data_IF_523368720604
#
_entry.id   IF_523368720604
#
_cell.length_a   1.000
_cell.length_b   1.000
_cell.length_c   1.000
_cell.angle_alpha   90.00
_cell.angle_beta   90.00
_cell.angle_gamma   90.00
#
_symmetry.space_group_name_H-M   'P 1'
#
loop_
_entity.id
_entity.type
_entity.pdbx_description
1 polymer ?
#
# COMPACT_ATOMS: atom_id res chain seq x y z
N UNK A 1 20.32 -40.40 44.13
CA UNK A 1 20.67 -40.33 42.25
C UNK A 1 19.33 -39.63 41.71
N UNK A 2 19.36 -38.56 41.69
CA UNK A 2 19.40 -37.98 40.42
C UNK A 2 18.27 -38.59 39.54
N UNK A 3 17.37 -37.46 38.28
CA UNK A 3 17.61 -35.87 38.82
C UNK A 3 16.17 -35.39 37.80
N UNK A 4 16.37 -34.02 38.45
CA UNK A 4 14.87 -33.73 38.26
C UNK A 4 14.97 -33.02 36.73
N UNK A 5 14.28 -33.32 35.41
CA UNK A 5 15.03 -32.16 34.20
C UNK A 5 13.53 -32.34 33.59
N UNK A 6 13.05 -30.61 34.39
CA UNK A 6 12.46 -29.72 33.60
C UNK A 6 11.80 -29.93 31.88
N UNK A 7 10.50 -29.44 31.83
CA UNK A 7 10.24 -28.96 30.58
C UNK A 7 10.89 -27.78 30.15
N UNK A 8 10.96 -27.67 28.84
CA UNK A 8 10.23 -26.81 27.96
C UNK A 8 9.30 -26.92 27.03
N UNK A 9 8.48 -26.50 26.78
CA UNK A 9 7.59 -25.73 25.38
C UNK A 9 8.61 -25.63 24.24
N UNK A 10 7.68 -27.21 23.83
CA UNK A 10 7.73 -26.50 22.01
C UNK A 10 7.63 -25.61 21.49
N UNK A 11 8.54 -24.57 21.58
CA UNK A 11 8.26 -23.46 20.43
C UNK A 11 7.51 -23.61 18.74
N UNK A 12 6.20 -23.72 19.33
CA UNK A 12 5.52 -23.54 17.90
C UNK A 12 6.25 -22.30 16.94
N UNK A 13 7.14 -22.14 16.45
CA UNK A 13 7.40 -20.90 15.37
C UNK A 13 6.87 -20.93 14.45
N UNK A 14 5.84 -20.03 14.07
CA UNK A 14 4.90 -20.00 13.38
C UNK A 14 6.02 -19.68 11.73
N UNK A 15 6.05 -20.91 11.15
CA UNK A 15 6.63 -21.10 9.53
C UNK A 15 6.78 -19.81 9.08
N UNK A 16 8.13 -19.29 8.28
CA UNK A 16 7.48 -18.42 7.30
C UNK A 16 6.65 -18.09 6.56
N UNK A 17 5.59 -16.97 6.93
CA UNK A 17 4.25 -17.37 6.00
C UNK A 17 4.35 -16.55 4.60
N UNK A 18 4.80 -18.24 3.81
CA UNK A 18 4.71 -17.69 2.49
C UNK A 18 3.50 -17.34 2.18
N UNK A 19 3.50 -16.08 1.67
CA UNK A 19 2.16 -15.56 1.27
C UNK A 19 2.20 -16.26 -1.05
N UNK A 20 1.04 -16.10 -1.37
CA UNK A 20 0.93 -15.89 -2.82
C UNK A 20 2.34 -15.45 -3.52
N UNK A 21 2.47 -15.91 -4.34
CA UNK A 21 3.91 -15.10 -4.96
C UNK A 21 3.38 -13.59 -5.71
N UNK A 22 2.16 -13.22 -5.19
CA UNK A 22 1.01 -12.04 -6.03
C UNK A 22 0.66 -11.41 -4.70
N UNK A 23 1.30 -11.85 -3.40
CA UNK A 23 0.86 -11.21 -2.28
C UNK A 23 1.70 -9.88 -2.00
N UNK A 24 1.61 -9.05 -1.00
CA UNK A 24 2.11 -7.72 -0.96
C UNK A 24 1.61 -7.77 0.60
N UNK A 25 2.66 -8.29 1.74
CA UNK A 25 2.62 -8.46 2.89
C UNK A 25 3.77 -7.18 3.80
N UNK A 26 2.47 -6.37 4.16
CA UNK A 26 3.26 -4.94 5.09
C UNK A 26 2.81 -5.18 6.90
N UNK A 27 4.53 -4.81 7.45
CA UNK A 27 4.22 -4.87 8.50
C UNK A 27 3.81 -3.54 8.73
N UNK A 28 2.86 -3.22 9.45
CA UNK A 28 2.40 -1.73 9.65
C UNK A 28 2.77 -1.34 11.36
N UNK A 29 3.97 -0.34 11.49
CA UNK A 29 4.77 -0.43 13.06
C UNK A 29 3.37 0.78 13.36
N UNK A 30 3.71 0.31 15.10
CA UNK A 30 2.66 0.73 15.69
C UNK A 30 3.03 2.52 16.23
N UNK A 31 2.15 3.46 16.06
CA UNK A 31 2.88 4.95 16.27
C UNK A 31 3.65 4.99 17.81
N UNK A 32 2.63 4.08 18.70
CA UNK A 32 2.72 4.61 20.06
C UNK A 32 4.12 3.54 20.71
N UNK A 33 4.68 2.44 19.73
CA UNK A 33 6.25 2.15 20.08
C UNK A 33 7.24 2.38 19.41
N UNK A 34 6.82 3.76 18.97
CA UNK A 34 7.81 4.69 18.68
C UNK A 34 8.68 5.37 19.14
N UNK A 35 9.42 5.29 19.55
CA UNK A 35 10.01 6.31 20.93
C UNK A 35 11.38 7.28 20.49
N UNK A 36 11.30 6.87 19.27
CA UNK A 36 12.76 7.52 18.47
C UNK A 36 12.01 8.66 17.44
N UNK A 37 13.44 9.24 16.73
CA UNK A 37 13.05 9.98 15.57
C UNK A 37 13.91 9.08 14.06
N UNK A 38 14.40 8.22 14.91
CA UNK A 38 15.50 7.46 14.22
C UNK A 38 14.65 6.10 13.89
N UNK A 39 14.05 5.71 14.76
CA UNK A 39 12.75 4.31 14.65
C UNK A 39 11.51 4.67 13.70
N UNK A 40 11.25 6.52 13.83
CA UNK A 40 10.48 6.87 13.02
C UNK A 40 10.45 7.20 11.43
N UNK A 41 11.51 7.50 11.21
CA UNK A 41 12.15 7.67 9.58
C UNK A 41 12.54 6.29 9.17
N UNK A 42 12.80 5.16 9.84
CA UNK A 42 12.98 3.52 9.22
C UNK A 42 11.69 3.38 9.06
N UNK A 43 10.72 3.67 9.65
CA UNK A 43 9.26 2.85 10.00
C UNK A 43 8.70 3.44 8.53
N UNK A 44 8.99 4.65 8.32
CA UNK A 44 8.59 5.74 7.22
C UNK A 44 8.79 4.93 5.72
N UNK A 45 10.38 4.81 5.82
CA UNK A 45 10.77 4.13 4.65
C UNK A 45 10.89 2.80 4.34
N UNK A 46 10.04 1.56 5.21
CA UNK A 46 9.62 0.45 4.62
C UNK A 46 8.09 0.63 4.77
N UNK A 47 7.41 1.94 4.89
CA UNK A 47 5.97 2.19 4.24
C UNK A 47 6.30 2.99 2.89
N UNK A 48 7.07 3.23 2.78
CA UNK A 48 6.92 4.59 1.55
C UNK A 48 8.02 2.53 -0.15
N UNK A 49 8.55 2.06 0.67
CA UNK A 49 8.79 1.08 0.02
C UNK A 49 7.58 -0.14 -0.66
N UNK A 50 6.82 -0.24 0.30
CA UNK A 50 5.36 -0.94 0.45
C UNK A 50 4.98 -0.24 -0.48
N UNK A 51 4.62 1.53 -0.37
CA UNK A 51 3.83 2.29 -1.51
C UNK A 51 4.42 2.55 -3.00
N UNK A 52 5.50 2.31 -2.95
CA UNK A 52 6.23 1.97 -4.23
C UNK A 52 5.92 1.11 -5.20
N UNK A 53 6.03 -0.32 -4.72
CA UNK A 53 5.31 -1.37 -5.04
C UNK A 53 3.90 -1.88 -5.25
N UNK A 54 3.04 -0.67 -4.52
CA UNK A 54 1.68 -0.45 -5.01
C UNK A 54 1.43 0.27 -5.98
N UNK A 55 2.01 1.95 -6.23
CA UNK A 55 1.86 2.33 -7.27
C UNK A 55 2.13 1.85 -8.62
N UNK A 56 3.47 1.09 -8.38
CA UNK A 56 4.11 0.49 -9.56
C UNK A 56 2.92 -0.30 -10.39
N UNK A 57 2.23 -1.44 -9.39
CA UNK A 57 1.24 -2.50 -9.71
C UNK A 57 -0.19 -1.67 -9.92
N UNK A 58 -0.48 -0.51 -9.68
CA UNK A 58 -1.69 0.30 -10.24
C UNK A 58 -1.71 1.18 -11.36
N UNK A 59 -0.10 1.38 -11.59
CA UNK A 59 -0.23 2.60 -13.12
C UNK A 59 -0.21 1.15 -14.10
N UNK A 60 0.68 -0.12 -13.55
CA UNK A 60 0.30 -1.04 -14.22
C UNK A 60 -1.30 -1.75 -15.37
N UNK A 61 -1.79 -1.84 -14.19
CA UNK A 61 -3.80 -1.86 -13.76
C UNK A 61 -3.93 -0.97 -14.66
N UNK A 62 -3.98 0.30 -14.08
CA UNK A 62 -4.32 1.95 -14.91
C UNK A 62 -3.93 1.66 -16.53
N UNK A 63 -3.14 1.00 -17.06
CA UNK A 63 -2.33 0.61 -18.47
C UNK A 63 -3.64 0.16 -19.10
N UNK A 64 -3.69 -1.31 -18.35
CA UNK A 64 -5.27 -2.03 -18.67
C UNK A 64 -6.11 -1.67 -19.22
N UNK A 65 -6.90 -0.60 -18.24
CA UNK A 65 -7.87 -0.03 -18.13
C UNK A 65 -7.90 1.00 -19.14
N UNK A 66 -6.41 2.17 -19.55
CA UNK A 66 -6.46 3.17 -20.73
C UNK A 66 -6.65 2.47 -22.17
N UNK A 67 -5.97 0.29 -22.10
CA UNK A 67 -6.03 0.17 -23.44
C UNK A 67 -7.48 -0.53 -23.59
N UNK A 68 -8.47 -0.62 -22.68
CA UNK A 68 -9.46 -1.08 -22.48
C UNK A 68 -11.08 0.23 -23.04
N UNK A 69 -10.53 1.30 -22.70
CA UNK A 69 -11.58 2.59 -22.66
C UNK A 69 -11.68 2.69 -24.31
N UNK A 70 -12.66 3.14 -24.64
CA UNK A 70 -12.89 4.08 -25.58
C UNK A 70 -12.33 5.08 -25.69
N UNK A 71 -11.83 5.98 -24.70
CA UNK A 71 -11.42 6.86 -25.26
C UNK A 71 -10.86 6.82 -23.92
N UNK A 72 -9.16 6.96 -24.59
CA UNK A 72 -7.67 6.88 -23.78
C UNK A 72 -7.28 7.89 -22.80
N UNK A 73 -6.37 8.14 -21.80
CA UNK A 73 -5.15 9.11 -21.67
C UNK A 73 -5.97 10.10 -20.59
N UNK A 74 -5.89 10.93 -20.55
CA UNK A 74 -6.22 12.60 -20.23
C UNK A 74 -7.84 12.76 -20.11
N UNK A 75 -8.26 12.59 -21.48
CA UNK A 75 -9.64 13.13 -22.01
C UNK A 75 -10.71 11.78 -21.91
N UNK A 76 -9.96 10.50 -20.95
CA UNK A 76 -11.03 9.44 -20.18
C UNK A 76 -11.09 9.59 -18.91
N UNK A 77 -10.75 11.13 -18.73
CA UNK A 77 -10.73 11.09 -17.09
C UNK A 77 -12.46 10.97 -16.36
N UNK A 78 -12.55 10.46 -15.53
CA UNK A 78 -13.94 10.49 -15.33
C UNK A 78 -14.24 10.82 -13.39
N UNK A 79 -14.20 12.74 -13.26
CA UNK A 79 -14.32 12.58 -11.90
C UNK A 79 -15.47 12.27 -11.52
N UNK A 80 -16.67 11.59 -11.85
CA UNK A 80 -17.49 10.38 -10.80
C UNK A 80 -16.76 9.75 -10.28
N UNK A 81 -16.27 9.29 -10.79
CA UNK A 81 -15.06 7.79 -10.20
C UNK A 81 -14.11 8.34 -9.97
N UNK A 82 -13.42 9.68 -9.95
CA UNK A 82 -12.16 9.62 -9.26
C UNK A 82 -12.63 10.16 -7.38
N UNK A 83 -14.16 10.73 -7.28
CA UNK A 83 -14.91 10.89 -5.55
C UNK A 83 -14.94 10.17 -5.39
N UNK A 84 -15.71 9.09 -5.98
CA UNK A 84 -16.24 7.44 -5.43
C UNK A 84 -14.82 6.69 -4.85
N UNK A 85 -13.61 6.70 -4.94
CA UNK A 85 -12.49 6.78 -4.97
C UNK A 85 -11.65 6.92 -3.97
N UNK A 86 -12.21 8.29 -3.94
CA UNK A 86 -11.74 9.82 -2.76
C UNK A 86 -12.72 8.80 -1.32
N UNK A 87 -13.54 8.97 -1.51
CA UNK A 87 -14.50 8.59 -0.23
C UNK A 87 -14.49 7.17 0.31
N UNK A 88 -14.06 6.47 -0.47
CA UNK A 88 -14.05 4.67 -0.02
C UNK A 88 -12.29 4.84 0.88
N UNK A 89 -11.19 5.78 0.52
CA UNK A 89 -10.30 6.19 0.48
C UNK A 89 -10.49 6.88 2.51
N UNK A 90 -10.94 7.86 2.28
CA UNK A 90 -11.70 8.76 3.45
C UNK A 90 -12.25 7.89 4.53
N UNK A 91 -12.83 6.82 4.15
CA UNK A 91 -13.31 5.93 5.64
C UNK A 91 -11.77 4.97 6.27
N UNK A 92 -11.18 4.49 5.18
CA UNK A 92 -9.67 4.24 5.68
C UNK A 92 -8.68 4.90 6.10
N UNK A 93 -8.63 6.33 5.97
CA UNK A 93 -7.88 7.04 5.78
C UNK A 93 -8.18 8.51 6.77
N UNK A 94 -9.19 8.36 8.09
CA UNK A 94 -10.05 9.32 8.68
C UNK A 94 -9.20 10.57 8.74
N UNK A 95 -8.08 10.62 9.42
CA UNK A 95 -6.73 11.89 9.38
C UNK A 95 -6.81 12.27 8.46
N UNK A 96 -6.46 12.11 7.12
CA UNK A 96 -6.29 12.90 6.04
C UNK A 96 -7.70 13.19 5.77
N UNK A 97 -8.30 12.78 5.53
CA UNK A 97 -9.44 13.42 5.61
C UNK A 97 -10.03 13.45 3.34
N UNK A 98 -10.87 13.67 2.87
CA UNK A 98 -11.45 13.67 1.55
C UNK A 98 -10.63 14.73 0.63
N UNK A 99 -10.33 16.03 1.34
CA UNK A 99 -9.93 16.84 0.30
C UNK A 99 -8.03 17.04 0.21
N UNK A 100 -7.65 16.15 1.15
CA UNK A 100 -6.16 15.75 1.31
C UNK A 100 -5.88 14.42 0.11
N UNK A 101 -6.64 13.29 0.21
CA UNK A 101 -6.98 12.10 -0.22
C UNK A 101 -7.39 12.51 -1.99
N UNK A 102 -7.95 13.62 -2.08
CA UNK A 102 -7.99 14.02 -3.61
C UNK A 102 -6.96 14.73 -4.42
N UNK A 103 -6.43 15.17 -3.70
CA UNK A 103 -5.19 15.86 -4.28
C UNK A 103 -3.81 14.64 -4.29
N UNK A 104 -4.19 13.90 -3.21
CA UNK A 104 -2.94 12.86 -3.88
C UNK A 104 -3.29 11.70 -4.30
N UNK A 105 -4.62 11.30 -5.09
CA UNK A 105 -5.17 10.38 -5.31
C UNK A 105 -5.21 10.97 -7.02
N UNK A 106 -5.22 12.36 -7.09
CA UNK A 106 -5.33 13.20 -8.66
C UNK A 106 -3.74 13.16 -9.06
N UNK A 107 -2.66 13.32 -8.15
CA UNK A 107 -1.44 12.77 -9.23
C UNK A 107 -0.99 11.45 -8.99
N UNK A 108 -1.81 10.61 -8.43
CA UNK A 108 -1.91 9.08 -8.46
C UNK A 108 -2.40 8.94 -9.57
N UNK A 109 -3.49 9.38 -10.25
CA UNK A 109 -3.79 8.89 -11.22
C UNK A 109 -3.22 9.73 -12.49
N UNK A 110 -2.43 10.95 -12.52
CA UNK A 110 -1.94 11.39 -13.37
C UNK A 110 -0.94 10.72 -13.94
N UNK A 111 -0.23 11.01 -13.01
CA UNK A 111 1.16 9.92 -12.79
C UNK A 111 1.17 8.55 -13.64
N UNK A 112 0.02 7.61 -13.29
CA UNK A 112 -0.67 6.24 -13.83
C UNK A 112 -1.02 6.31 -15.63
N UNK A 113 -1.44 7.88 -15.63
CA UNK A 113 -1.67 7.89 -17.26
C UNK A 113 -0.67 8.62 -18.04
N UNK A 114 0.40 9.78 -17.26
CA UNK A 114 1.85 9.75 -18.32
C UNK A 114 2.96 8.16 -18.50
N UNK A 115 2.44 7.38 -17.80
CA UNK A 115 3.57 6.20 -17.44
C UNK A 115 2.56 5.37 -18.31
N UNK A 116 1.57 5.38 -18.58
CA UNK A 116 0.74 4.49 -19.68
C UNK A 116 0.96 5.38 -21.49
N UNK A 117 1.37 6.22 -21.43
CA UNK A 117 1.70 7.26 -22.53
C UNK A 117 3.36 7.92 -22.56
N UNK A 118 4.19 6.84 -21.87
CA UNK A 118 5.71 6.56 -22.43
C UNK A 118 5.35 5.18 -22.59
N UNK A 119 6.12 4.81 -23.51
CA UNK A 119 6.65 3.65 -24.25
C UNK A 119 7.64 2.80 -23.57
#
# INVERSE_FOLDING_TARGET
>A
MHDQVIDPAGHDAPGPACGRPDELRVPLPSPAEITTLGAARAAIDGLDAALAVLLERRAAVAAVVQRLKPVGGFAGRDPGREREIVAAMAERAPSLGPERLARIMAAVIEAGLDAAESP
#
